data_IF_557395033794
#
_entry.id   IF_557395033794
#
_cell.length_a   1.000
_cell.length_b   1.000
_cell.length_c   1.000
_cell.angle_alpha   90.00
_cell.angle_beta   90.00
_cell.angle_gamma   90.00
#
_symmetry.space_group_name_H-M   'P 1'
#
loop_
_entity.id
_entity.type
_entity.pdbx_description
1 polymer ?
#
# COMPACT_ATOMS: atom_id res chain seq x y z
N UNK A 1 10.60 18.05 -12.76
CA UNK A 1 11.15 16.47 -13.02
C UNK A 1 10.43 15.93 -14.03
N UNK A 2 10.68 15.23 -14.77
CA UNK A 2 9.36 14.27 -15.40
C UNK A 2 9.33 13.29 -14.39
N UNK A 3 8.44 12.33 -14.19
CA UNK A 3 8.62 11.01 -13.51
C UNK A 3 7.41 10.47 -13.57
N UNK A 4 8.33 8.96 -13.77
CA UNK A 4 7.23 7.67 -14.26
C UNK A 4 6.69 7.04 -12.86
N UNK A 5 5.32 7.04 -13.12
CA UNK A 5 4.78 6.11 -11.80
C UNK A 5 4.13 5.15 -12.40
N UNK A 6 4.21 3.67 -11.68
CA UNK A 6 3.77 2.96 -11.67
C UNK A 6 2.42 2.56 -10.81
N UNK A 7 1.54 2.01 -10.60
CA UNK A 7 0.68 1.65 -10.06
C UNK A 7 -0.63 2.99 -10.27
N UNK A 8 -0.54 3.86 -10.91
CA UNK A 8 -1.09 5.47 -10.75
C UNK A 8 -2.63 5.34 -10.69
N UNK A 9 -3.25 4.02 -11.20
CA UNK A 9 -4.47 4.05 -11.47
C UNK A 9 -5.21 3.30 -10.03
N UNK A 10 -4.15 2.97 -8.89
CA UNK A 10 -4.41 2.53 -7.57
C UNK A 10 -5.25 4.08 -6.72
N UNK A 11 -5.24 3.36 -5.29
CA UNK A 11 -5.72 4.08 -4.93
C UNK A 11 -4.49 5.29 -4.53
N UNK A 12 -3.47 4.79 -3.63
CA UNK A 12 -2.34 5.42 -3.47
C UNK A 12 -1.35 5.92 -5.04
N UNK A 13 -1.50 5.50 -5.88
CA UNK A 13 -0.92 6.03 -6.53
C UNK A 13 -1.73 7.21 -7.53
N UNK A 14 -3.09 7.48 -7.35
CA UNK A 14 -3.67 8.49 -7.99
C UNK A 14 -3.72 9.50 -6.96
N UNK A 15 -2.84 9.47 -5.85
CA UNK A 15 -2.62 10.71 -4.61
C UNK A 15 -1.16 11.16 -4.96
N UNK A 16 -0.41 9.94 -5.34
CA UNK A 16 1.08 10.68 -5.87
C UNK A 16 0.78 11.29 -6.95
N UNK A 17 0.09 10.91 -8.13
CA UNK A 17 0.03 11.85 -9.30
C UNK A 17 -0.75 13.03 -9.07
N UNK A 18 -1.77 13.51 -8.23
CA UNK A 18 -1.98 14.45 -7.51
C UNK A 18 -0.85 15.71 -7.18
N UNK A 19 -0.45 15.03 -5.93
CA UNK A 19 1.27 15.39 -5.41
C UNK A 19 2.07 15.98 -6.38
N UNK A 20 2.56 15.04 -7.20
CA UNK A 20 3.47 15.51 -8.34
C UNK A 20 2.80 16.69 -8.97
N UNK A 21 1.91 16.63 -9.51
CA UNK A 21 0.85 17.69 -10.51
C UNK A 21 1.13 19.02 -10.10
N UNK A 22 0.54 18.73 -8.33
CA UNK A 22 0.75 20.21 -7.29
C UNK A 22 2.10 20.47 -6.92
N UNK A 23 2.91 20.03 -7.38
CA UNK A 23 4.41 20.40 -7.53
C UNK A 23 4.76 20.76 -8.62
N UNK A 24 4.04 20.56 -9.58
CA UNK A 24 4.35 21.18 -10.83
C UNK A 24 5.53 20.16 -11.39
N UNK A 25 5.63 18.82 -11.26
CA UNK A 25 6.14 17.57 -11.87
C UNK A 25 5.26 17.47 -12.99
N UNK A 26 6.31 16.82 -14.26
CA UNK A 26 5.32 15.95 -15.38
C UNK A 26 5.53 14.83 -15.17
N UNK A 27 4.09 14.32 -14.99
CA UNK A 27 3.96 13.11 -14.90
C UNK A 27 3.57 12.14 -15.99
N UNK A 28 4.74 10.84 -16.27
CA UNK A 28 3.84 9.87 -17.40
C UNK A 28 3.81 8.71 -16.53
N UNK A 29 2.64 7.43 -16.56
CA UNK A 29 2.21 7.03 -15.95
C UNK A 29 1.61 5.37 -16.79
N UNK A 30 2.46 4.54 -16.76
CA UNK A 30 1.91 2.98 -17.46
C UNK A 30 0.21 2.42 -16.33
N UNK A 31 -0.58 1.92 -17.79
CA UNK A 31 -1.51 1.63 -17.39
C UNK A 31 -1.83 0.26 -18.19
N UNK A 32 -2.97 -0.72 -17.74
CA UNK A 32 -3.05 -1.89 -18.83
C UNK A 32 -4.66 -1.20 -19.29
N UNK A 33 -4.69 -1.84 -20.45
CA UNK A 33 -6.18 -1.39 -21.23
C UNK A 33 -7.33 -1.64 -20.54
N UNK A 34 -7.15 -2.24 -19.48
CA UNK A 34 -8.23 -2.95 -18.92
C UNK A 34 -8.27 -2.09 -16.76
N UNK A 35 -7.29 -1.22 -17.04
CA UNK A 35 -7.41 -0.08 -16.00
C UNK A 35 -8.83 1.13 -15.70
N UNK A 36 -9.24 0.81 -14.62
CA UNK A 36 -10.19 1.83 -14.96
C UNK A 36 -9.54 2.72 -14.29
N UNK A 37 -10.50 4.19 -14.62
CA UNK A 37 -9.38 5.59 -14.28
C UNK A 37 -10.35 6.23 -12.92
N UNK A 38 -11.19 5.96 -12.44
CA UNK A 38 -12.06 6.59 -11.64
C UNK A 38 -11.53 7.39 -10.46
N UNK A 39 -10.04 6.52 -10.31
CA UNK A 39 -9.64 7.81 -9.01
C UNK A 39 -9.03 8.88 -9.41
N UNK A 40 -9.21 8.94 -10.64
CA UNK A 40 -8.18 10.22 -11.63
C UNK A 40 -8.88 11.20 -11.87
N UNK A 41 -10.13 11.33 -11.54
CA UNK A 41 -10.94 12.34 -12.05
C UNK A 41 -10.64 13.78 -12.02
N UNK A 42 -10.55 14.63 -12.94
CA UNK A 42 -9.86 15.75 -12.99
C UNK A 42 -8.04 16.19 -12.54
N UNK A 43 -7.47 14.99 -13.04
CA UNK A 43 -6.63 15.36 -13.19
C UNK A 43 -5.19 13.96 -14.57
N UNK A 44 -6.61 13.73 -15.11
CA UNK A 44 -6.09 12.42 -15.75
C UNK A 44 -5.68 12.84 -17.22
N UNK A 45 -6.11 14.43 -17.52
CA UNK A 45 -5.64 14.86 -18.70
C UNK A 45 -4.81 15.66 -18.72
N UNK A 46 -3.90 15.92 -17.73
CA UNK A 46 -2.82 16.05 -17.20
C UNK A 46 -1.73 15.21 -17.24
N UNK A 47 -2.02 14.22 -17.04
CA UNK A 47 -0.90 12.78 -17.24
C UNK A 47 -0.45 12.41 -18.44
N UNK A 48 0.71 12.23 -18.80
CA UNK A 48 1.40 11.52 -20.23
C UNK A 48 0.66 9.98 -19.95
N UNK A 49 0.11 9.39 -20.64
CA UNK A 49 -0.29 7.68 -20.08
C UNK A 49 0.37 6.78 -21.56
N UNK A 50 1.22 6.00 -20.79
CA UNK A 50 1.39 4.75 -21.82
C UNK A 50 0.43 2.99 -21.08
N UNK A 51 0.47 2.88 -22.26
CA UNK A 51 -0.25 1.26 -22.18
C UNK A 51 0.61 0.08 -22.66
N UNK A 52 0.85 -0.48 -21.22
CA UNK A 52 1.81 -1.86 -21.59
C UNK A 52 1.95 -2.96 -20.34
N UNK A 53 2.82 -3.64 -20.46
CA UNK A 53 3.15 -4.61 -19.24
C UNK A 53 4.36 -3.83 -18.50
N UNK A 54 4.72 -4.37 -17.05
CA UNK A 54 5.63 -3.76 -16.48
C UNK A 54 6.57 -5.22 -16.66
N UNK A 55 6.16 -5.85 -17.29
CA UNK A 55 7.06 -7.45 -17.58
C UNK A 55 7.54 -7.35 -18.65
N UNK A 56 6.87 -6.80 -19.66
CA UNK A 56 7.77 -5.76 -21.13
C UNK A 56 9.05 -5.09 -20.70
N UNK A 57 9.85 -5.67 -21.23
CA UNK A 57 11.64 -4.82 -21.00
C UNK A 57 11.55 -3.92 -22.39
N UNK A 58 10.96 -4.48 -23.50
CA UNK A 58 10.83 -3.84 -24.68
C UNK A 58 9.80 -2.37 -24.39
N UNK A 59 8.77 -2.28 -23.76
CA UNK A 59 8.21 -1.73 -23.52
C UNK A 59 8.61 -0.19 -22.58
N UNK A 60 9.19 -1.08 -21.18
CA UNK A 60 9.63 -0.29 -20.59
C UNK A 60 11.11 0.31 -21.10
N UNK A 61 11.57 -0.14 -21.44
CA UNK A 61 12.90 0.96 -22.81
C UNK A 61 12.40 1.99 -23.29
N UNK A 62 11.12 2.16 -23.68
CA UNK A 62 11.13 3.09 -24.51
C UNK A 62 9.71 4.23 -23.53
N UNK A 63 8.91 3.24 -22.50
CA UNK A 63 8.12 4.11 -21.92
C UNK A 63 9.44 5.44 -20.88
N UNK A 64 10.38 4.41 -20.86
CA UNK A 64 11.66 5.39 -19.76
C UNK A 64 12.01 6.19 -20.38
N UNK A 65 12.11 6.73 -21.63
CA UNK A 65 12.67 7.32 -22.77
C UNK A 65 12.51 9.03 -21.93
N UNK A 66 13.68 9.48 -21.96
CA UNK A 66 13.77 10.94 -21.04
C UNK A 66 12.68 11.58 -19.67
N UNK A 67 12.86 10.22 -18.72
CA UNK A 67 12.41 10.27 -17.23
C UNK A 67 13.64 10.55 -16.49
N UNK A 68 13.39 11.67 -15.45
CA UNK A 68 14.21 11.84 -14.71
C UNK A 68 13.99 11.12 -13.54
N UNK A 69 12.84 10.99 -12.86
CA UNK A 69 12.71 9.78 -11.54
C UNK A 69 11.70 8.70 -11.99
N UNK A 70 11.51 7.80 -11.15
CA UNK A 70 10.96 6.83 -10.95
C UNK A 70 9.66 6.76 -9.87
N UNK A 71 8.94 6.30 -9.53
CA UNK A 71 7.61 6.32 -8.14
C UNK A 71 7.44 5.10 -8.46
N UNK A 72 7.84 3.84 -7.93
CA UNK A 72 7.43 2.44 -8.28
C UNK A 72 6.07 2.06 -7.28
N UNK A 73 4.87 2.04 -7.31
CA UNK A 73 4.15 1.72 -6.44
C UNK A 73 3.16 0.70 -7.18
N UNK A 74 3.38 0.40 -8.46
CA UNK A 74 2.49 -1.18 -8.90
C UNK A 74 2.85 -2.35 -8.07
N UNK A 75 1.92 -3.25 -7.55
CA UNK A 75 2.00 -4.50 -7.11
C UNK A 75 0.87 -5.38 -6.94
N UNK A 76 0.54 -6.59 -6.55
CA UNK A 76 -0.85 -7.03 -6.22
C UNK A 76 -0.66 -7.40 -4.91
N UNK A 77 -1.67 -6.87 -4.76
CA UNK A 77 -1.85 -7.49 -2.85
C UNK A 77 -2.89 -9.12 -3.48
N UNK A 78 -2.48 -9.91 -2.60
CA UNK A 78 -3.44 -11.06 -2.84
C UNK A 78 -2.66 -11.98 -1.13
N UNK A 79 -3.32 -12.67 -0.43
CA UNK A 79 -3.08 -13.30 0.72
C UNK A 79 -4.17 -14.74 0.39
N UNK A 80 -4.53 -15.15 -0.83
CA UNK A 80 -4.83 -15.73 -1.65
C UNK A 80 -3.77 -16.86 -2.18
N UNK A 81 -3.10 -18.20 -2.13
CA UNK A 81 -2.29 -19.09 -2.27
C UNK A 81 -2.56 -18.98 -3.90
N UNK A 82 -3.07 -19.37 -5.06
CA UNK A 82 -3.45 -19.38 -5.98
C UNK A 82 -2.81 -18.01 -7.02
N UNK A 83 -2.83 -16.80 -6.28
CA UNK A 83 -1.86 -15.99 -6.70
C UNK A 83 -0.35 -15.53 -6.44
N UNK A 84 0.24 -16.59 -6.05
CA UNK A 84 1.73 -16.55 -5.45
C UNK A 84 2.86 -16.51 -6.47
N UNK A 85 2.60 -17.66 -8.15
CA UNK A 85 2.96 -16.85 -8.61
C UNK A 85 3.13 -16.25 -9.50
N UNK A 86 1.85 -15.28 -10.06
CA UNK A 86 1.24 -14.09 -10.44
C UNK A 86 1.71 -12.95 -8.87
N UNK A 87 1.85 -13.11 -7.83
CA UNK A 87 2.83 -11.72 -7.15
C UNK A 87 4.04 -12.16 -7.69
N UNK A 88 4.90 -13.04 -7.67
CA UNK A 88 5.95 -13.55 -7.85
C UNK A 88 6.19 -12.54 -9.39
N UNK A 89 6.15 -13.21 -10.09
CA UNK A 89 5.98 -12.79 -11.93
C UNK A 89 5.61 -10.67 -11.97
N UNK A 90 4.70 -10.52 -11.17
CA UNK A 90 4.68 -8.75 -11.04
C UNK A 90 5.27 -8.41 -10.41
N UNK A 91 5.04 -8.85 -9.45
CA UNK A 91 6.01 -7.96 -7.50
C UNK A 91 7.27 -7.98 -7.65
N UNK A 92 7.59 -9.04 -8.41
CA UNK A 92 9.47 -9.22 -8.08
C UNK A 92 10.02 -8.98 -9.34
N UNK A 93 9.25 -10.08 -10.19
CA UNK A 93 10.18 -9.78 -11.31
C UNK A 93 10.32 -8.71 -12.53
N UNK A 94 8.65 -8.29 -12.35
CA UNK A 94 8.63 -6.63 -13.00
C UNK A 94 9.00 -5.52 -12.39
N UNK A 95 9.59 -6.00 -11.28
CA UNK A 95 10.41 -4.65 -10.44
C UNK A 95 12.00 -4.72 -10.54
N UNK A 96 12.11 -6.20 -11.01
CA UNK A 96 13.79 -6.20 -11.54
C UNK A 96 14.12 -5.64 -12.60
N UNK A 97 12.91 -5.71 -13.56
CA UNK A 97 12.99 -5.48 -14.85
C UNK A 97 12.69 -3.75 -15.11
N UNK A 98 12.55 -3.68 -14.12
CA UNK A 98 11.89 -2.11 -14.08
C UNK A 98 13.51 -0.99 -13.45
N UNK A 99 13.93 -2.12 -12.51
CA UNK A 99 15.11 -1.58 -11.87
C UNK A 99 15.91 -1.79 -12.32
N UNK A 100 16.26 -2.84 -13.78
CA UNK A 100 17.69 -3.23 -14.48
C UNK A 100 17.16 -2.03 -15.84
N UNK A 101 15.86 -2.08 -16.19
CA UNK A 101 15.86 -0.34 -17.24
C UNK A 101 15.99 0.45 -16.94
N UNK A 102 15.78 0.96 -15.51
CA UNK A 102 16.44 2.30 -15.12
C UNK A 102 17.84 2.31 -14.86
N UNK A 103 18.35 1.62 -14.42
CA UNK A 103 20.14 1.50 -14.57
C UNK A 103 20.57 1.67 -15.97
N UNK A 104 20.41 0.96 -16.80
CA UNK A 104 20.50 0.87 -18.47
C UNK A 104 20.14 1.98 -19.06
N UNK A 105 19.39 2.94 -18.93
CA UNK A 105 18.96 4.17 -19.21
C UNK A 105 19.81 5.45 -18.77
N UNK A 106 20.70 5.04 -17.42
CA UNK A 106 20.85 6.24 -16.31
C UNK A 106 19.93 6.76 -15.43
N UNK A 107 18.96 6.38 -15.61
CA UNK A 107 18.06 7.17 -14.60
C UNK A 107 18.49 6.68 -12.86
N UNK A 108 18.79 7.88 -12.23
CA UNK A 108 19.23 7.31 -11.06
C UNK A 108 17.94 7.66 -9.59
N UNK A 109 17.46 8.44 -9.59
CA UNK A 109 16.51 8.70 -8.66
C UNK A 109 15.37 7.28 -8.45
N UNK A 110 14.75 6.67 -7.74
CA UNK A 110 13.84 5.72 -8.09
C UNK A 110 13.26 5.55 -6.18
N UNK A 111 12.21 6.12 -6.25
CA UNK A 111 10.98 5.94 -5.15
C UNK A 111 10.34 4.28 -5.52
N UNK A 112 10.51 3.69 -4.33
CA UNK A 112 9.40 2.74 -4.41
C UNK A 112 8.51 2.06 -3.20
N UNK A 113 7.36 2.01 -3.39
CA UNK A 113 6.25 1.78 -2.52
C UNK A 113 6.41 0.41 -2.33
N UNK A 114 6.46 0.15 -0.95
CA UNK A 114 6.98 -1.10 -0.34
C UNK A 114 5.44 -1.30 0.62
N UNK A 115 5.63 -1.78 1.63
CA UNK A 115 4.69 -2.13 3.05
C UNK A 115 5.22 -2.62 4.11
N UNK A 116 5.08 -2.37 5.09
CA UNK A 116 5.35 -2.74 6.50
C UNK A 116 5.52 -3.95 6.40
N UNK A 117 4.94 -4.59 5.73
CA UNK A 117 4.80 -6.28 5.69
C UNK A 117 6.09 -6.83 4.96
N UNK A 118 6.73 -6.16 4.75
CA UNK A 118 8.13 -6.21 4.30
C UNK A 118 9.41 -6.18 5.11
N UNK A 119 9.21 -6.25 6.36
CA UNK A 119 9.91 -5.51 7.31
C UNK A 119 9.64 -7.00 8.41
N UNK A 120 11.08 -7.69 9.10
CA UNK A 120 10.57 -8.65 9.97
C UNK A 120 10.06 -8.24 11.27
N UNK A 121 9.37 -9.49 11.50
CA UNK A 121 8.25 -9.08 12.89
C UNK A 121 8.60 -10.54 13.77
N UNK A 122 9.26 -10.16 15.26
CA UNK A 122 9.47 -11.36 15.92
C UNK A 122 8.14 -11.46 16.81
N UNK A 123 8.14 -12.84 17.77
CA UNK A 123 7.32 -13.07 18.48
C UNK A 123 7.51 -12.17 20.03
N UNK A 124 6.83 -11.80 20.30
CA UNK A 124 7.05 -10.77 21.84
C UNK A 124 7.64 -9.25 21.59
N UNK A 125 7.43 -9.04 20.23
CA UNK A 125 8.27 -7.56 19.91
C UNK A 125 6.48 -6.69 19.79
N UNK A 126 6.56 -5.85 20.54
CA UNK A 126 5.71 -4.48 20.78
C UNK A 126 6.16 -3.12 19.63
N UNK A 127 7.69 -2.73 19.25
CA UNK A 127 7.72 -1.76 18.62
C UNK A 127 8.71 -2.27 17.28
N UNK A 128 8.36 -2.27 16.35
CA UNK A 128 9.56 -2.58 15.04
C UNK A 128 9.68 -0.95 14.09
N UNK A 129 10.71 -1.33 14.03
CA UNK A 129 11.59 -0.13 13.21
C UNK A 129 12.20 -0.72 11.91
N UNK A 130 12.71 0.29 11.20
CA UNK A 130 13.51 0.06 10.09
C UNK A 130 15.23 -0.47 9.82
N UNK A 131 15.08 -1.06 11.29
CA UNK A 131 16.05 -1.81 11.51
C UNK A 131 15.99 -3.12 11.75
N UNK A 132 14.88 -3.73 11.73
CA UNK A 132 14.48 -5.08 11.86
C UNK A 132 14.78 -5.48 10.97
N UNK A 133 15.78 -6.92 11.06
CA UNK A 133 15.76 -7.65 9.79
C UNK A 133 14.57 -8.71 9.46
N UNK A 134 14.52 -9.23 8.03
CA UNK A 134 13.81 -9.97 7.89
C UNK A 134 14.14 -11.24 8.60
N UNK A 135 13.56 -12.01 9.21
CA UNK A 135 13.28 -13.43 9.82
C UNK A 135 12.26 -14.28 9.31
N UNK A 136 11.69 -15.33 9.06
CA UNK A 136 11.16 -16.42 8.96
C UNK A 136 10.59 -16.04 10.28
N UNK A 137 9.05 -16.13 10.39
CA UNK A 137 8.25 -16.26 11.35
C UNK A 137 6.98 -16.45 11.10
N UNK A 138 5.79 -16.92 11.93
CA UNK A 138 4.44 -17.29 11.86
C UNK A 138 3.60 -16.12 11.54
N UNK A 139 4.26 -14.86 10.99
CA UNK A 139 3.74 -13.32 11.17
C UNK A 139 3.56 -13.09 9.44
N UNK A 140 4.70 -14.14 8.64
CA UNK A 140 4.87 -14.11 7.43
C UNK A 140 3.82 -14.31 6.45
N UNK A 141 2.74 -13.79 5.52
CA UNK A 141 2.37 -13.95 4.51
C UNK A 141 2.70 -14.12 3.37
N UNK A 142 2.30 -14.86 1.87
CA UNK A 142 2.52 -14.86 0.67
C UNK A 142 2.59 -13.24 0.10
N UNK A 143 1.91 -12.43 0.72
CA UNK A 143 1.82 -10.87 0.26
C UNK A 143 3.27 -10.19 1.14
N UNK A 144 3.83 -10.74 2.12
CA UNK A 144 4.74 -10.34 2.66
C UNK A 144 6.13 -10.84 2.42
N UNK A 145 6.00 -12.13 2.15
CA UNK A 145 7.51 -12.60 1.33
C UNK A 145 7.58 -12.06 -0.24
N UNK A 146 6.17 -11.71 -0.66
CA UNK A 146 6.78 -11.22 -1.68
C UNK A 146 6.96 -9.54 -1.99
N UNK A 147 6.30 -8.58 -0.85
CA UNK A 147 7.00 -7.36 -0.74
C UNK A 147 8.40 -7.39 -0.15
N UNK A 148 9.06 -8.18 0.61
CA UNK A 148 10.37 -8.53 0.78
C UNK A 148 11.23 -8.83 -0.24
N UNK A 149 10.65 -9.80 -1.16
CA UNK A 149 11.29 -10.32 -2.18
C UNK A 149 11.87 -8.94 -3.13
N UNK A 150 10.46 -8.41 -3.39
CA UNK A 150 10.72 -7.18 -4.10
C UNK A 150 11.45 -5.65 -3.75
N UNK A 151 11.44 -5.94 -2.40
CA UNK A 151 12.62 -5.11 -1.89
C UNK A 151 13.77 -5.12 -2.19
N UNK A 152 13.97 -6.75 -1.91
CA UNK A 152 15.60 -7.51 -2.69
C UNK A 152 16.38 -6.79 -3.80
N UNK A 153 15.18 -6.86 -4.69
CA UNK A 153 15.55 -6.60 -6.05
C UNK A 153 15.94 -4.75 -6.22
N UNK A 154 15.20 -3.82 -5.15
CA UNK A 154 15.43 -2.29 -4.99
C UNK A 154 16.60 -2.30 -4.41
N UNK A 155 17.19 -3.35 -3.63
CA UNK A 155 18.58 -2.67 -2.99
C UNK A 155 19.41 -3.41 -3.45
N UNK A 156 19.28 -4.51 -4.86
CA UNK A 156 20.10 -4.89 -5.71
C UNK A 156 20.62 -3.47 -6.62
N UNK A 157 19.33 -3.07 -6.94
CA UNK A 157 19.51 -1.67 -7.67
C UNK A 157 20.20 -0.38 -6.99
N UNK A 158 19.51 -0.33 -5.90
CA UNK A 158 21.03 0.60 -4.92
C UNK A 158 22.40 0.32 -5.04
N UNK A 159 22.89 -1.10 -5.03
CA UNK A 159 24.10 -1.65 -4.84
C UNK A 159 24.68 -1.21 -6.53
N UNK A 160 23.87 -1.08 -7.37
CA UNK A 160 24.39 -1.28 -8.85
C UNK A 160 24.00 0.62 -9.19
N UNK A 161 24.20 1.64 -8.08
CA UNK A 161 24.09 2.98 -8.68
C UNK A 161 22.88 3.74 -8.33
N UNK A 162 21.39 3.05 -7.79
CA UNK A 162 20.57 3.75 -7.90
C UNK A 162 20.79 4.35 -6.81
N UNK A 163 19.75 5.99 -6.89
CA UNK A 163 19.34 6.57 -5.92
C UNK A 163 17.92 6.18 -4.81
N UNK A 164 18.21 4.95 -4.52
CA UNK A 164 17.05 4.43 -4.00
C UNK A 164 16.26 5.18 -2.38
N UNK A 165 14.99 5.03 -2.43
CA UNK A 165 14.47 5.42 -1.18
C UNK A 165 13.20 4.39 -1.62
N UNK A 166 13.02 3.92 -0.13
CA UNK A 166 12.05 2.96 0.44
C UNK A 166 11.11 3.27 1.26
N UNK A 167 9.22 3.22 0.49
CA UNK A 167 8.65 3.60 1.87
C UNK A 167 7.47 2.14 2.31
N UNK A 168 7.52 1.87 3.37
CA UNK A 168 7.42 1.15 3.94
C UNK A 168 5.27 1.23 4.70
N UNK A 169 4.41 1.55 4.02
CA UNK A 169 3.23 1.81 4.14
C UNK A 169 2.56 1.53 5.40
N UNK A 170 1.94 1.58 6.50
CA UNK A 170 1.06 0.79 6.59
C UNK A 170 -0.22 1.15 6.05
N UNK A 171 -1.73 0.20 6.80
CA UNK A 171 -3.00 0.58 6.26
C UNK A 171 -3.28 1.90 6.35
N UNK A 172 -3.09 1.98 4.42
CA UNK A 172 -3.32 3.18 3.53
C UNK A 172 -4.57 3.74 3.87
N UNK A 173 -5.35 4.59 4.76
CA UNK A 173 -6.63 5.14 4.76
C UNK A 173 -6.88 6.31 3.08
N UNK A 174 -8.10 6.18 2.56
CA UNK A 174 -8.02 7.08 1.94
C UNK A 174 -9.65 6.53 1.34
N UNK A 175 -10.47 7.65 0.18
CA UNK A 175 -11.43 6.97 -0.89
C UNK A 175 -11.28 6.59 -2.21
N UNK A 176 -10.79 5.01 -1.39
CA UNK A 176 -10.67 4.41 -2.88
C UNK A 176 -12.00 4.04 -3.53
N UNK A 177 -12.07 2.44 -4.23
CA UNK A 177 -13.18 2.46 -5.30
C UNK A 177 -14.38 1.16 -4.19
N UNK A 178 -15.25 1.79 -3.82
CA UNK A 178 -16.46 0.98 -2.61
C UNK A 178 -16.54 -0.28 -3.34
N UNK A 179 -16.75 -1.41 -2.71
CA UNK A 179 -17.24 -2.41 -3.30
C UNK A 179 -15.78 -3.71 -4.09
N UNK A 180 -14.40 -2.55 -4.27
CA UNK A 180 -13.68 -3.95 -4.66
C UNK A 180 -12.64 -4.04 -4.24
N UNK A 181 -12.82 -3.85 -2.45
CA UNK A 181 -11.96 -4.23 -1.61
C UNK A 181 -10.63 -3.42 -1.23
N UNK A 182 -9.48 -3.76 -0.94
CA UNK A 182 -8.55 -3.07 -0.43
C UNK A 182 -8.78 -2.54 1.03
N UNK A 183 -8.08 -1.17 0.74
CA UNK A 183 -7.90 -0.28 2.46
C UNK A 183 -9.51 -0.07 2.27
N UNK A 184 -9.96 0.31 1.17
CA UNK A 184 -11.79 1.12 1.13
C UNK A 184 -12.50 -0.12 1.88
N UNK A 185 -12.19 -1.20 2.54
CA UNK A 185 -13.30 -2.32 2.90
C UNK A 185 -13.10 -2.08 3.93
N UNK A 186 -11.94 -1.53 5.34
CA UNK A 186 -12.25 -1.23 6.62
C UNK A 186 -13.55 0.43 6.94
N UNK A 187 -13.35 0.94 5.62
CA UNK A 187 -14.77 1.88 5.66
C UNK A 187 -16.11 1.28 5.39
N UNK A 188 -15.81 0.09 4.56
CA UNK A 188 -16.98 -0.39 3.86
C UNK A 188 -17.92 -0.84 5.43
N UNK A 189 -16.73 -1.76 6.33
CA UNK A 189 -16.71 -2.40 7.04
C UNK A 189 -17.55 -1.82 8.43
N UNK A 190 -16.89 -0.55 8.46
CA UNK A 190 -17.80 0.67 9.47
C UNK A 190 -19.03 0.86 9.23
N UNK A 191 -19.47 1.15 7.61
CA UNK A 191 -20.52 1.63 7.34
C UNK A 191 -21.61 0.79 7.52
N UNK A 192 -21.94 -0.69 7.08
CA UNK A 192 -22.58 -1.52 7.51
C UNK A 192 -22.21 -2.00 9.18
N UNK A 193 -22.14 -1.34 9.80
CA UNK A 193 -22.50 -1.58 10.96
C UNK A 193 -22.42 -3.00 11.62
N UNK A 194 -21.22 -3.77 11.40
CA UNK A 194 -20.95 -4.91 11.75
C UNK A 194 -20.49 -4.69 13.39
N UNK A 195 -21.16 -6.10 13.78
CA UNK A 195 -21.00 -6.16 14.99
C UNK A 195 -19.91 -6.85 15.98
N UNK A 196 -18.77 -7.08 15.38
CA UNK A 196 -17.66 -7.41 15.67
C UNK A 196 -16.07 -6.79 15.08
N UNK A 197 -15.31 -6.78 15.50
CA UNK A 197 -13.70 -6.47 16.02
C UNK A 197 -12.77 -7.59 16.05
N UNK A 198 -11.58 -7.19 15.74
CA UNK A 198 -10.48 -8.17 15.79
C UNK A 198 -9.96 -7.52 17.64
N UNK A 199 -8.97 -8.52 17.93
CA UNK A 199 -8.48 -8.65 19.28
C UNK A 199 -7.35 -7.56 19.61
N UNK A 200 -6.43 -7.75 18.01
CA UNK A 200 -5.02 -6.59 18.06
C UNK A 200 -4.95 -5.10 17.62
N UNK A 201 -4.16 -5.03 17.16
CA UNK A 201 -3.90 -3.75 16.67
C UNK A 201 -3.94 -3.41 14.96
N UNK A 202 -4.38 -2.43 15.04
CA UNK A 202 -4.02 -1.89 13.25
C UNK A 202 -3.23 -0.82 13.52
N UNK A 203 -2.30 -0.93 12.71
CA UNK A 203 -1.76 0.30 12.47
C UNK A 203 -2.41 1.01 11.14
N UNK A 204 -2.04 2.23 10.49
CA UNK A 204 -3.02 3.42 9.88
C UNK A 204 -2.03 4.24 9.28
N UNK A 205 -2.25 5.15 7.95
CA UNK A 205 -1.33 5.88 7.38
C UNK A 205 -2.65 6.92 6.58
N UNK A 206 -3.12 8.39 6.60
CA UNK A 206 -3.24 8.91 5.61
C UNK A 206 -3.09 8.54 4.10
N UNK A 207 -3.79 8.26 3.10
CA UNK A 207 -3.13 8.36 1.68
C UNK A 207 -2.48 9.53 0.93
N UNK A 208 -2.96 11.02 1.45
CA UNK A 208 -2.20 12.13 1.18
C UNK A 208 -0.72 11.90 1.90
N UNK A 209 -0.84 12.06 2.97
CA UNK A 209 0.58 11.64 3.70
C UNK A 209 1.84 10.53 3.62
N UNK A 210 1.30 9.59 2.86
CA UNK A 210 2.23 8.85 1.77
C UNK A 210 2.51 9.45 0.37
N UNK A 211 1.99 10.29 0.08
CA UNK A 211 1.80 11.16 -1.84
C UNK A 211 2.66 12.11 -1.25
N UNK A 212 2.54 12.51 -0.12
CA UNK A 212 3.63 14.10 0.05
C UNK A 212 4.87 13.16 0.77
N UNK A 213 5.14 11.91 1.63
CA UNK A 213 6.19 11.64 1.94
C UNK A 213 6.78 11.38 0.96
N UNK A 214 6.53 10.56 0.10
CA UNK A 214 7.03 10.18 -1.23
C UNK A 214 7.84 10.93 -2.22
N UNK A 215 6.70 11.88 -2.28
CA UNK A 215 7.27 12.91 -3.18
C UNK A 215 8.16 13.93 -2.71
N UNK A 216 8.32 14.24 -1.17
CA UNK A 216 9.17 15.00 -0.66
C UNK A 216 10.34 14.54 -0.29
N UNK A 217 10.39 12.80 -0.24
CA UNK A 217 11.41 12.13 -0.33
C UNK A 217 11.99 12.04 -1.54
N UNK A 218 11.82 12.18 -2.84
CA UNK A 218 12.39 12.13 -4.43
C UNK A 218 13.01 13.69 -4.24
N UNK A 219 12.06 14.69 -3.86
CA UNK A 219 12.93 15.58 -3.85
C UNK A 219 14.10 16.28 -3.58
N UNK A 220 14.03 15.00 -2.04
CA UNK A 220 15.62 15.32 -1.08
C UNK A 220 17.30 15.18 -1.89
N UNK A 221 17.82 15.26 -0.97
CA UNK A 221 19.20 14.73 -1.29
C UNK A 221 19.32 13.00 -0.76
N UNK A 222 17.92 12.90 0.37
CA UNK A 222 18.57 11.16 1.11
C UNK A 222 18.01 10.39 0.18
N UNK A 223 19.36 9.64 0.16
CA UNK A 223 19.78 8.14 -0.93
C UNK A 223 19.63 6.76 -0.06
N UNK A 224 19.21 5.60 -0.53
CA UNK A 224 20.01 4.30 0.04
C UNK A 224 19.35 4.00 1.59
N UNK A 225 17.94 4.52 1.60
CA UNK A 225 17.20 4.23 3.09
C UNK A 225 15.72 4.05 2.48
N UNK A 226 15.27 3.53 4.17
CA UNK A 226 14.30 3.07 3.88
C UNK A 226 13.10 3.85 5.49
N UNK A 227 11.81 3.83 5.53
CA UNK A 227 11.24 4.47 5.82
C UNK A 227 9.56 4.04 6.66
N UNK A 228 9.75 4.12 7.47
CA UNK A 228 8.32 3.08 7.80
C UNK A 228 7.36 4.61 8.19
N UNK A 229 5.96 4.53 7.27
CA UNK A 229 4.94 5.32 6.91
C UNK A 229 3.61 5.30 7.96
N UNK A 230 4.00 5.27 8.81
CA UNK A 230 2.22 4.77 9.69
C UNK A 230 2.15 6.36 10.78
N UNK A 231 1.16 6.57 10.72
CA UNK A 231 1.00 7.62 11.79
C UNK A 231 0.53 7.49 12.94
N UNK A 232 0.11 6.24 13.50
CA UNK A 232 0.30 5.32 14.86
C UNK A 232 -0.51 3.82 14.42
N UNK A 233 -0.84 3.61 16.08
CA UNK A 233 -1.30 1.85 15.94
C UNK A 233 -2.22 2.00 16.96
N UNK A 234 -3.44 1.48 16.77
CA UNK A 234 -4.81 1.58 17.71
C UNK A 234 -5.23 0.31 18.19
N UNK A 235 -6.20 -0.16 19.49
CA UNK A 235 -6.76 -1.12 18.92
C UNK A 235 -7.39 -1.40 18.35
N UNK A 236 -8.07 -2.05 17.47
CA UNK A 236 -9.44 -2.38 16.01
C UNK A 236 -10.68 -1.69 16.75
N UNK A 237 -10.88 -2.20 18.08
CA UNK A 237 -12.47 -1.36 18.93
C UNK A 237 -12.43 0.02 18.46
N UNK A 238 -11.50 0.62 19.18
CA UNK A 238 -11.38 1.96 19.03
C UNK A 238 -10.88 2.52 17.08
N UNK A 239 -10.28 1.82 16.47
CA UNK A 239 -10.33 2.49 14.90
C UNK A 239 -11.85 2.12 14.51
N UNK A 240 -12.44 0.93 14.55
CA UNK A 240 -13.65 1.19 13.69
C UNK A 240 -14.54 2.31 14.69
N UNK A 241 -14.54 2.49 16.18
CA UNK A 241 -15.40 3.15 16.63
C UNK A 241 -15.17 4.70 16.00
N UNK A 242 -13.94 5.27 15.35
CA UNK A 242 -13.71 6.50 14.70
C UNK A 242 -14.13 6.72 13.14
N UNK A 243 -14.09 5.61 12.83
CA UNK A 243 -14.69 5.08 11.32
C UNK A 243 -16.48 5.28 11.42
N UNK A 244 -16.89 4.58 12.40
CA UNK A 244 -17.89 3.97 12.08
C UNK A 244 -18.92 5.53 12.46
N UNK A 245 -18.16 6.55 13.55
CA UNK A 245 -18.08 7.98 13.96
C UNK A 245 -18.71 8.86 12.47
N UNK A 246 -17.30 8.57 11.75
CA UNK A 246 -17.30 9.49 10.43
C UNK A 246 -18.51 9.13 9.66
N UNK A 247 -19.12 8.49 9.29
CA UNK A 247 -20.23 7.47 8.55
C UNK A 247 -21.65 8.07 9.55
N UNK A 248 -21.44 8.38 10.88
CA UNK A 248 -22.76 8.09 11.97
C UNK A 248 -23.57 7.03 12.19
N UNK A 249 -22.41 6.20 12.08
CA UNK A 249 -22.54 4.77 12.59
C UNK A 249 -22.48 4.23 13.43
N UNK A 250 -23.21 3.37 14.19
CA UNK A 250 -22.78 2.37 15.23
C UNK A 250 -21.42 1.26 14.48
N UNK A 251 -20.97 1.69 15.99
CA UNK A 251 -19.42 0.98 15.64
C UNK A 251 -19.33 -0.91 16.51
N UNK A 252 -18.49 -1.64 16.08
CA UNK A 252 -18.56 -2.82 16.50
C UNK A 252 -18.55 -2.73 17.95
N UNK A 253 -18.97 -3.81 19.06
CA UNK A 253 -19.22 -3.88 20.01
C UNK A 253 -18.44 -5.08 20.56
N UNK A 254 -18.47 -6.38 19.74
CA UNK A 254 -18.18 -7.60 20.02
C UNK A 254 -16.80 -8.20 19.83
N UNK A 255 -15.91 -8.94 20.68
CA UNK A 255 -14.37 -9.09 20.18
C UNK A 255 -14.51 -10.00 18.99
N UNK A 256 -14.37 -10.41 17.98
CA UNK A 256 -14.12 -12.23 17.49
C UNK A 256 -13.47 -13.08 18.28
N UNK A 257 -13.64 -13.82 18.68
CA UNK A 257 -13.26 -15.10 20.02
C UNK A 257 -12.44 -16.04 18.71
N UNK A 258 -11.51 -17.02 19.01
CA UNK A 258 -10.44 -17.37 18.36
C UNK A 258 -11.28 -18.88 17.59
N UNK A 259 -12.04 -19.49 18.25
CA UNK A 259 -12.89 -20.18 17.47
C UNK A 259 -13.75 -19.85 16.35
N UNK A 260 -14.20 -18.68 16.78
CA UNK A 260 -15.07 -17.96 15.53
C UNK A 260 -13.96 -17.37 14.13
N UNK A 261 -12.75 -17.20 14.64
CA UNK A 261 -11.94 -17.51 13.29
C UNK A 261 -12.05 -18.51 12.78
N UNK A 262 -11.38 -19.56 13.13
CA UNK A 262 -11.42 -20.55 12.35
C UNK A 262 -12.60 -21.05 11.98
N UNK A 263 -13.24 -21.07 12.42
CA UNK A 263 -15.03 -21.13 11.84
C UNK A 263 -14.90 -20.20 10.06
N UNK A 264 -15.00 -18.61 10.56
CA UNK A 264 -14.97 -18.07 9.07
C UNK A 264 -13.70 -18.02 8.15
N UNK A 265 -12.74 -18.65 8.49
CA UNK A 265 -11.80 -18.69 7.50
C UNK A 265 -12.00 -20.22 6.71
N UNK A 266 -12.57 -21.69 7.90
CA UNK A 266 -12.97 -22.77 7.00
C UNK A 266 -14.42 -22.22 6.03
N UNK A 267 -15.14 -21.43 6.47
CA UNK A 267 -16.67 -21.17 5.74
C UNK A 267 -16.05 -20.05 4.21
N UNK A 268 -15.19 -19.06 4.58
CA UNK A 268 -14.04 -18.55 3.29
C UNK A 268 -13.66 -19.58 2.47
N UNK A 269 -12.78 -19.94 2.88
CA UNK A 269 -12.32 -21.06 1.86
C UNK A 269 -13.02 -22.03 1.09
N UNK A 270 -14.16 -22.61 1.87
CA UNK A 270 -14.83 -23.42 0.93
C UNK A 270 -15.88 -22.15 0.08
N UNK A 271 -16.72 -20.99 0.42
CA UNK A 271 -17.21 -19.91 -0.85
C UNK A 271 -15.83 -19.72 -1.88
N UNK A 272 -14.66 -19.33 -1.25
CA UNK A 272 -13.48 -19.47 -2.94
C UNK A 272 -13.55 -20.25 -3.39
N UNK A 273 -13.32 -22.12 -2.86
CA UNK A 273 -13.40 -22.89 -3.85
C UNK A 273 -14.85 -22.88 -4.79
N UNK A 274 -15.60 -22.67 -4.28
CA UNK A 274 -17.17 -22.35 -5.09
C UNK A 274 -17.20 -21.32 -5.73
N UNK A 275 -17.11 -20.35 -5.63
CA UNK A 275 -17.58 -18.95 -6.63
C UNK A 275 -16.16 -18.50 -7.07
N UNK A 276 -14.90 -19.06 -7.03
CA UNK A 276 -13.91 -18.95 -7.65
C UNK A 276 -13.11 -17.25 -7.12
N UNK A 277 -13.92 -16.36 -6.30
CA UNK A 277 -13.80 -15.26 -5.95
C UNK A 277 -12.35 -15.57 -4.64
N UNK A 278 -11.45 -14.76 -4.57
CA UNK A 278 -10.46 -14.27 -2.88
C UNK A 278 -11.09 -14.40 -1.91
N UNK A 279 -10.78 -15.24 -0.75
CA UNK A 279 -11.07 -15.48 0.19
C UNK A 279 -10.96 -14.31 0.95
N UNK A 280 -11.83 -13.56 1.38
CA UNK A 280 -12.14 -12.24 2.29
C UNK A 280 -11.15 -12.67 3.50
N UNK A 281 -10.84 -13.65 4.07
CA UNK A 281 -9.92 -13.69 5.55
C UNK A 281 -9.16 -14.97 5.46
N UNK A 282 -8.46 -15.54 5.41
CA UNK A 282 -7.39 -16.47 5.54
C UNK A 282 -6.81 -16.52 6.74
N UNK A 283 -5.82 -17.67 6.79
CA UNK A 283 -5.19 -18.07 7.81
C UNK A 283 -4.48 -17.05 8.35
N UNK A 284 -3.87 -16.79 7.30
CA UNK A 284 -2.85 -15.58 7.92
C UNK A 284 -3.49 -13.84 8.10
N UNK A 285 -4.29 -13.39 7.57
CA UNK A 285 -5.22 -12.30 8.50
C UNK A 285 -5.69 -12.58 9.26
N UNK A 286 -5.95 -13.56 9.38
CA UNK A 286 -6.64 -13.87 11.16
C UNK A 286 -5.60 -13.91 12.04
N UNK A 287 -4.33 -14.23 11.65
CA UNK A 287 -3.39 -14.83 12.73
C UNK A 287 -2.94 -13.09 12.80
N UNK A 288 -2.82 -12.28 11.77
CA UNK A 288 -2.64 -10.86 11.61
C UNK A 288 -3.48 -10.10 12.59
N UNK A 289 -4.40 -10.17 12.16
CA UNK A 289 -5.82 -9.41 13.40
C UNK A 289 -5.89 -9.85 14.20
N UNK A 290 -4.96 -10.71 15.32
CA UNK A 290 -4.75 -10.35 16.94
C UNK A 290 -3.25 -9.90 17.19
N UNK A 291 -2.57 -9.78 16.56
CA UNK A 291 -1.31 -8.65 17.23
C UNK A 291 -1.53 -7.63 17.50
N UNK A 292 -0.09 -7.12 18.32
CA UNK A 292 -0.26 -6.13 18.70
C UNK A 292 1.04 -5.16 18.26
N UNK A 293 1.27 -5.04 17.61
CA UNK A 293 2.59 -4.52 16.69
C UNK A 293 2.43 -2.87 16.59
N UNK A 294 3.38 -2.43 17.10
CA UNK A 294 3.61 -0.87 16.78
C UNK A 294 4.61 -0.29 15.64
N UNK A 295 4.61 0.00 14.17
CA UNK A 295 5.67 0.30 13.94
C UNK A 295 6.01 1.75 14.47
N UNK A 296 7.17 1.75 14.25
CA UNK A 296 7.49 3.36 14.18
C UNK A 296 8.12 4.12 13.52
N UNK A 297 7.85 5.60 13.68
CA UNK A 297 7.42 6.45 12.64
C UNK A 297 8.45 7.63 12.80
N UNK A 298 9.55 7.39 13.53
CA UNK A 298 11.01 8.36 14.15
C UNK A 298 11.71 9.07 13.35
N UNK A 299 11.70 7.98 12.51
CA UNK A 299 13.00 8.36 10.99
C UNK A 299 12.26 9.44 10.12
N UNK A 300 10.96 8.92 9.89
CA UNK A 300 10.44 10.24 8.42
C UNK A 300 9.80 11.29 9.39
N UNK A 301 9.36 11.07 10.24
CA UNK A 301 9.10 12.76 10.83
C UNK A 301 10.26 13.35 11.21
N UNK A 302 11.43 12.77 11.67
CA UNK A 302 12.55 13.60 11.54
C UNK A 302 13.22 14.05 10.24
N UNK A 303 13.22 13.06 9.49
CA UNK A 303 14.03 13.31 7.97
C UNK A 303 13.29 14.24 7.08
N UNK A 304 12.10 14.72 7.49
CA UNK A 304 11.11 15.35 6.15
C UNK A 304 10.42 16.46 7.51
N UNK A 305 10.59 16.39 8.57
CA UNK A 305 10.18 17.92 9.53
C UNK A 305 8.45 17.34 9.18
N UNK A 306 8.00 15.79 9.22
CA UNK A 306 6.67 15.54 8.96
C UNK A 306 5.93 15.66 10.25
N UNK A 307 4.78 15.77 10.36
CA UNK A 307 3.23 15.43 10.65
C UNK A 307 2.37 14.66 10.19
N UNK A 308 1.94 13.30 11.05
CA UNK A 308 0.80 12.93 9.88
C UNK A 308 -0.55 13.31 10.21
N UNK A 309 -1.39 13.34 9.73
CA UNK A 309 -3.08 13.36 9.96
C UNK A 309 -3.41 12.41 10.94
N UNK A 310 -4.13 12.71 11.82
CA UNK A 310 -4.96 12.34 12.73
C UNK A 310 -5.93 10.81 11.86
N UNK A 311 -6.38 10.03 12.55
CA UNK A 311 -6.57 9.19 12.45
C UNK A 311 -8.71 9.80 11.87
N UNK A 312 -8.93 10.71 13.04
CA UNK A 312 -9.93 11.63 13.02
C UNK A 312 -10.10 12.22 11.91
N UNK A 313 -9.18 12.99 11.35
CA UNK A 313 -9.11 13.52 10.48
C UNK A 313 -9.83 12.47 9.19
N UNK A 314 -8.05 11.38 8.90
CA UNK A 314 -8.59 11.02 7.72
C UNK A 314 -9.71 10.20 7.76
N UNK A 315 -10.42 9.67 8.60
CA UNK A 315 -11.54 8.82 8.91
C UNK A 315 -12.56 9.91 8.32
N UNK A 316 -13.19 10.98 8.66
CA UNK A 316 -13.87 12.18 8.48
C UNK A 316 -13.72 12.62 7.29
N UNK A 317 -12.59 12.60 6.53
CA UNK A 317 -12.71 13.64 4.69
C UNK A 317 -12.71 12.03 4.32
N UNK A 318 -12.08 11.00 4.40
CA UNK A 318 -12.42 9.61 3.29
C UNK A 318 -13.43 9.48 3.63
N UNK A 319 -14.74 9.69 5.42
CA UNK A 319 -16.29 9.33 4.70
C UNK A 319 -17.06 10.28 3.69
N UNK A 320 -17.12 11.66 3.77
CA UNK A 320 -17.27 12.80 2.96
C UNK A 320 -16.60 12.65 1.63
N UNK A 321 -15.66 12.35 1.12
CA UNK A 321 -15.44 11.77 -0.09
C UNK A 321 -16.24 10.75 -0.58
N UNK A 322 -16.42 9.36 0.25
CA UNK A 322 -17.11 8.14 -0.39
C UNK A 322 -18.33 8.44 -0.02
N UNK A 323 -19.17 8.95 0.79
CA UNK A 323 -20.28 9.51 0.61
C UNK A 323 -20.50 10.80 -0.64
N UNK A 324 -20.37 11.55 -1.15
CA UNK A 324 -20.04 12.44 -1.91
C UNK A 324 -20.09 11.49 -3.41
N UNK A 325 -19.18 10.80 -3.94
CA UNK A 325 -18.74 9.46 -4.88
C UNK A 325 -19.87 8.47 -5.24
N UNK A 326 -20.45 7.67 -3.85
CA UNK A 326 -21.34 6.82 -4.10
C UNK A 326 -22.75 7.20 -3.19
N UNK A 327 -22.82 8.59 -2.91
CA UNK A 327 -24.37 8.72 -2.62
C UNK A 327 -24.49 7.81 -1.03
N UNK A 328 -23.95 8.14 -0.49
CA UNK A 328 -23.97 7.03 0.86
C UNK A 328 -24.86 7.45 2.14
#
# INVERSE_FOLDING_TARGET
>A
MKVFVTGATGLLGSFICRELLDRNHQVKAVKRNSSKMDLLEGIADQIEWVIGDMNDTAFLEEALVGIDAVIHGAAIISFDKRYVNKMYETNVLGTADLVNTCLKLGIKDFIHISSVAAIGRKAGQKKITEKDRWEDSKYDSIYANSKHAQELEVWRGAQEGLKVRILNPSVVLGPGIWGQGGSTSVFEYAYKERSFHPEGNTNFVDVRDVAEIAVKLMESDIKGERFIVSAGSLPYKQFFQTLANAFGKKAPTKTVQPWMLKLVVALEFLRSRITGKEALITADTAILSRTKFNFANDKVRKALNFEFRSLEESANWTAAELKNRYNL
#
